data_IF_594138534324
#
_entry.id   IF_594138534324
#
_cell.length_a   1.000
_cell.length_b   1.000
_cell.length_c   1.000
_cell.angle_alpha   90.00
_cell.angle_beta   90.00
_cell.angle_gamma   90.00
#
_symmetry.space_group_name_H-M   'P 1'
#
loop_
_entity.id
_entity.type
_entity.pdbx_description
1 polymer ?
#
# COMPACT_ATOMS: atom_id res chain seq x y z
N UNK A 1 19.62 -12.64 -29.12
CA UNK A 1 18.07 -12.20 -29.36
C UNK A 1 17.77 -10.49 -28.15
N UNK A 2 17.72 -10.09 -28.26
CA UNK A 2 17.25 -8.86 -26.83
C UNK A 2 15.69 -8.50 -26.87
N UNK A 3 15.00 -8.43 -25.20
CA UNK A 3 14.05 -8.03 -25.24
C UNK A 3 13.98 -6.71 -25.44
N UNK A 4 13.28 -6.06 -26.58
CA UNK A 4 12.97 -4.56 -26.64
C UNK A 4 11.99 -4.05 -25.18
N UNK A 5 12.63 -3.25 -24.49
CA UNK A 5 11.77 -2.44 -23.63
C UNK A 5 11.63 -0.95 -23.57
N UNK A 6 10.74 -0.07 -24.23
CA UNK A 6 10.82 1.04 -24.24
C UNK A 6 11.16 1.82 -23.11
N UNK A 7 10.98 1.78 -22.10
CA UNK A 7 11.18 2.52 -21.10
C UNK A 7 12.45 2.62 -20.51
N UNK A 8 13.22 3.90 -20.95
CA UNK A 8 14.39 4.93 -20.84
C UNK A 8 14.66 4.54 -19.62
N UNK A 9 15.85 4.50 -18.67
CA UNK A 9 16.09 4.55 -17.24
C UNK A 9 15.82 3.85 -16.10
N UNK A 10 15.69 4.41 -14.63
CA UNK A 10 15.35 3.66 -13.68
C UNK A 10 14.27 4.00 -13.28
N UNK A 11 13.05 2.80 -13.17
CA UNK A 11 11.73 3.35 -12.91
C UNK A 11 11.83 2.68 -11.14
N UNK A 12 11.29 3.71 -9.94
CA UNK A 12 11.25 3.45 -8.25
C UNK A 12 10.13 2.80 -8.46
N UNK A 13 9.67 1.69 -7.50
CA UNK A 13 8.47 1.78 -6.96
C UNK A 13 8.18 0.97 -5.38
N UNK A 14 7.36 1.41 -4.72
CA UNK A 14 6.77 1.43 -3.41
C UNK A 14 6.45 -0.61 -3.43
N UNK A 15 7.18 -1.35 -2.63
CA UNK A 15 6.44 -2.92 -2.89
C UNK A 15 6.22 -2.89 -1.40
N UNK A 16 4.98 -2.21 -1.56
CA UNK A 16 4.08 -2.70 0.37
C UNK A 16 2.59 -3.27 0.47
N UNK A 17 2.72 -4.09 1.37
CA UNK A 17 0.85 -4.58 0.79
C UNK A 17 0.24 -3.67 1.07
N UNK A 18 -1.23 -3.48 0.98
CA UNK A 18 -2.52 -2.59 0.92
C UNK A 18 -2.80 -2.54 2.08
N UNK A 19 -2.78 -3.20 3.18
CA UNK A 19 -2.94 -2.75 4.96
C UNK A 19 -1.82 -2.22 5.40
N UNK A 20 -1.82 -1.91 6.78
CA UNK A 20 -1.10 -1.98 7.80
C UNK A 20 -1.49 -2.96 9.11
N UNK A 21 -0.28 -2.97 9.52
CA UNK A 21 -0.54 -3.82 11.06
C UNK A 21 -1.10 -3.32 11.87
N UNK A 22 -1.59 -1.87 12.29
CA UNK A 22 -2.20 -1.22 13.19
C UNK A 22 -3.17 -1.79 13.68
N UNK A 23 -3.94 -1.79 14.77
CA UNK A 23 -5.07 -2.54 15.20
C UNK A 23 -6.51 -1.05 15.08
N UNK A 24 -5.74 0.04 15.52
CA UNK A 24 -6.81 1.37 15.13
C UNK A 24 -6.69 1.88 12.98
N UNK A 25 -8.10 2.15 12.69
CA UNK A 25 -8.15 2.54 11.49
C UNK A 25 -6.77 3.89 11.04
N UNK A 26 -6.30 3.73 10.03
CA UNK A 26 -5.33 4.63 9.56
C UNK A 26 -5.85 6.02 9.49
N UNK A 27 -7.52 6.26 9.20
CA UNK A 27 -8.38 7.28 9.52
C UNK A 27 -8.06 8.35 10.53
N UNK A 28 -8.59 7.08 11.31
CA UNK A 28 -8.36 7.52 12.85
C UNK A 28 -6.99 7.90 13.66
N UNK A 29 -5.74 7.55 13.03
CA UNK A 29 -4.48 7.30 13.04
C UNK A 29 -4.22 9.00 12.43
N UNK A 30 -4.48 9.33 11.18
CA UNK A 30 -4.52 10.45 10.69
C UNK A 30 -5.16 11.72 11.52
N UNK A 31 -6.23 11.87 12.38
CA UNK A 31 -7.27 12.70 12.66
C UNK A 31 -6.42 12.96 13.97
N UNK A 32 -6.06 11.76 14.78
CA UNK A 32 -4.97 11.84 16.20
C UNK A 32 -4.12 12.67 15.78
N UNK A 33 -2.87 12.07 15.18
CA UNK A 33 -2.31 12.90 15.31
C UNK A 33 -1.28 13.92 14.17
N UNK A 34 -1.99 13.79 13.08
CA UNK A 34 -1.94 14.91 12.00
C UNK A 34 -3.13 15.40 11.48
N UNK A 35 -4.41 16.05 12.38
CA UNK A 35 -5.29 16.58 11.93
C UNK A 35 -5.66 17.43 10.71
N UNK A 36 -4.64 18.18 10.21
CA UNK A 36 -4.64 18.86 9.28
C UNK A 36 -3.69 19.20 8.18
N UNK A 37 -3.76 17.78 7.78
CA UNK A 37 -3.23 17.06 6.83
C UNK A 37 -4.18 16.84 5.47
N UNK A 38 -3.83 17.25 4.07
CA UNK A 38 -4.00 17.33 2.97
C UNK A 38 -4.36 15.53 3.14
N UNK A 39 -6.25 15.64 2.82
CA UNK A 39 -6.21 14.24 2.02
C UNK A 39 -6.84 14.35 0.56
N UNK A 40 -6.39 13.82 0.12
CA UNK A 40 -6.30 13.38 -1.39
C UNK A 40 -7.50 12.76 -1.55
N UNK A 41 -7.66 11.59 -0.96
CA UNK A 41 -8.85 10.56 -0.97
C UNK A 41 -9.23 9.93 0.14
N UNK A 42 -10.39 9.51 0.09
CA UNK A 42 -10.76 8.35 1.04
C UNK A 42 -9.61 7.31 1.69
N UNK A 43 -9.96 7.28 2.96
CA UNK A 43 -9.01 6.26 3.88
C UNK A 43 -9.69 5.25 4.27
N UNK A 44 -9.95 4.43 4.09
CA UNK A 44 -10.58 3.19 4.56
C UNK A 44 -9.51 2.03 5.63
N UNK A 45 -10.33 1.77 6.23
CA UNK A 45 -9.85 0.78 7.62
C UNK A 45 -8.53 0.80 7.76
N UNK A 46 -7.56 0.00 7.62
CA UNK A 46 -5.99 -0.17 7.94
C UNK A 46 -5.47 0.08 6.79
N UNK A 47 -5.97 0.42 5.40
CA UNK A 47 -5.14 0.92 4.45
C UNK A 47 -3.91 1.62 4.65
N UNK A 48 -2.71 1.33 3.59
CA UNK A 48 -1.36 1.77 3.93
C UNK A 48 -1.57 3.40 3.59
N UNK A 49 -0.41 4.04 3.86
CA UNK A 49 -0.48 5.48 3.73
C UNK A 49 0.21 6.09 2.37
N UNK A 50 1.33 4.85 1.90
CA UNK A 50 2.19 4.51 0.96
C UNK A 50 1.41 4.15 -0.35
N UNK A 51 1.41 4.85 -1.64
CA UNK A 51 0.89 3.81 -2.70
C UNK A 51 1.57 3.16 -3.37
N UNK A 52 1.14 2.10 -3.74
CA UNK A 52 2.10 1.10 -4.43
C UNK A 52 1.39 0.46 -5.82
N UNK A 53 0.02 1.69 -6.07
CA UNK A 53 -0.54 1.52 -7.29
C UNK A 53 0.48 1.29 -8.73
N UNK A 54 1.58 2.35 -8.83
CA UNK A 54 2.57 2.19 -10.02
C UNK A 54 3.49 0.82 -9.78
N UNK A 55 3.32 -0.17 -8.93
CA UNK A 55 4.00 -1.50 -9.07
C UNK A 55 3.17 -2.04 -8.99
N UNK A 56 1.76 -2.21 -8.84
CA UNK A 56 0.50 -3.08 -9.25
C UNK A 56 0.43 -2.77 -10.90
N UNK A 57 0.24 -1.31 -11.22
CA UNK A 57 -0.21 -1.31 -12.92
C UNK A 57 1.19 -1.70 -14.07
N UNK A 58 2.14 -1.27 -13.18
CA UNK A 58 3.50 -1.92 -14.46
C UNK A 58 4.05 -3.03 -14.28
N UNK A 59 4.07 -3.21 -12.94
CA UNK A 59 4.64 -4.39 -12.87
C UNK A 59 4.00 -6.09 -12.57
N UNK A 60 2.79 -5.48 -12.66
CA UNK A 60 1.36 -6.61 -11.95
C UNK A 60 1.68 -7.22 -10.72
N UNK A 61 2.30 -6.16 -10.18
CA UNK A 61 2.16 -6.67 -8.62
C UNK A 61 1.18 -7.11 -7.43
N UNK A 62 1.01 -8.13 -6.99
CA UNK A 62 -0.21 -8.01 -5.86
C UNK A 62 0.34 -8.73 -4.76
N UNK A 63 0.17 -7.81 -3.45
CA UNK A 63 0.56 -8.67 -2.32
C UNK A 63 -0.25 -10.05 -2.10
N UNK A 64 0.79 -10.98 -2.09
CA UNK A 64 0.39 -12.63 -1.49
C UNK A 64 -0.44 -12.86 -0.32
N UNK A 65 -0.07 -11.99 0.55
CA UNK A 65 -0.48 -12.14 1.41
C UNK A 65 -0.97 -11.44 2.12
N UNK A 66 -2.08 -11.02 3.64
CA UNK A 66 -2.40 -9.88 3.75
C UNK A 66 -1.45 -10.50 5.96
N UNK A 67 -1.28 -9.38 6.48
CA UNK A 67 -0.66 -9.48 7.59
C UNK A 67 -1.22 -9.67 8.88
N UNK A 68 -2.98 -9.50 8.41
CA UNK A 68 -3.92 -10.46 9.53
C UNK A 68 -4.24 -11.15 9.58
N UNK A 69 -3.86 -12.34 8.26
CA UNK A 69 -4.62 -13.09 7.84
C UNK A 69 -4.14 -14.48 9.04
N UNK A 70 -2.70 -14.61 9.67
CA UNK A 70 -2.59 -15.49 10.58
C UNK A 70 -3.00 -15.35 11.90
N UNK A 71 -3.12 -14.05 12.48
CA UNK A 71 -3.48 -13.18 13.64
C UNK A 71 -5.07 -13.58 14.26
N UNK A 72 -5.70 -13.50 12.89
CA UNK A 72 -7.70 -13.75 12.79
C UNK A 72 -7.72 -14.90 12.64
N UNK A 73 -6.91 -15.95 12.99
CA UNK A 73 -6.88 -17.50 12.98
C UNK A 73 -7.23 -17.55 14.14
N UNK A 74 -8.50 -17.67 15.23
CA UNK A 74 -8.80 -16.99 16.22
C UNK A 74 -8.52 -19.18 17.05
N UNK A 75 -8.05 -19.84 18.07
CA UNK A 75 -8.08 -20.81 18.62
C UNK A 75 -9.23 -21.03 18.90
#
# INVERSE_FOLDING_TARGET
MALHHDARGKDEFFITNDETVMRTPSSELLDKHYPKIERRKEIKGNEVLLSNEKAKRVLGFRPAYSWTAEVSQKK
#
